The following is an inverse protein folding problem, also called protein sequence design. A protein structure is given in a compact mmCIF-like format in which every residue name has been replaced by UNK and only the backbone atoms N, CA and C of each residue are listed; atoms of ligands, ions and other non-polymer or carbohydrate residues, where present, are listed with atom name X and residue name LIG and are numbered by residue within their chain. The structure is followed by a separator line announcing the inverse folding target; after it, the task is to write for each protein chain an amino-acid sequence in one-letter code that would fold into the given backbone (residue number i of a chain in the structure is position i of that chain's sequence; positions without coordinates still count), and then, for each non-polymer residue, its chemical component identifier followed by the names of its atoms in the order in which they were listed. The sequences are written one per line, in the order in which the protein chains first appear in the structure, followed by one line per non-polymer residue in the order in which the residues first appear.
data_IF_241308915788
#
_entry.id   IF_241308915788
#
_cell.length_a   1.000
_cell.length_b   1.000
_cell.length_c   1.000
_cell.angle_alpha   90.00
_cell.angle_beta   90.00
_cell.angle_gamma   90.00
#
_symmetry.space_group_name_H-M   'P 1'
#
loop_
_entity.id
_entity.type
_entity.pdbx_description
1 polymer ?
#
# COMPACT_ATOMS: atom_id res chain seq x y z
N UNK A 1 -13.53 -12.56 -14.63
CA UNK A 1 -13.26 -11.62 -15.91
C UNK A 1 -14.51 -11.05 -16.31
N UNK A 2 -16.00 -11.66 -16.28
CA UNK A 2 -17.01 -11.18 -16.85
C UNK A 2 -17.40 -10.21 -15.60
N UNK A 3 -17.42 -9.96 -14.36
CA UNK A 3 -17.53 -9.29 -13.73
C UNK A 3 -16.58 -8.24 -13.71
N UNK A 4 -14.92 -8.05 -14.07
CA UNK A 4 -14.42 -6.78 -14.13
C UNK A 4 -15.05 -6.22 -15.59
N UNK A 5 -15.38 -7.14 -16.79
CA UNK A 5 -15.76 -6.60 -18.14
C UNK A 5 -17.44 -5.65 -17.70
N UNK A 6 -17.62 -6.05 -16.95
CA UNK A 6 -19.37 -5.71 -16.24
C UNK A 6 -18.74 -4.36 -15.61
N UNK A 7 -17.82 -4.32 -14.70
CA UNK A 7 -17.75 -3.41 -13.96
C UNK A 7 -16.95 -2.16 -14.49
N UNK A 8 -16.12 -2.42 -15.62
CA UNK A 8 -15.80 -1.37 -16.91
C UNK A 8 -16.38 -0.81 -17.39
N UNK A 9 -17.72 -0.89 -17.89
CA UNK A 9 -19.30 -0.89 -18.34
C UNK A 9 -19.24 0.05 -18.12
N UNK A 10 -19.84 -0.27 -16.50
CA UNK A 10 -20.36 0.62 -15.61
C UNK A 10 -19.81 1.55 -14.77
N UNK A 11 -18.26 1.97 -14.92
CA UNK A 11 -17.85 2.43 -13.74
C UNK A 11 -16.14 3.34 -14.49
N UNK A 12 -16.02 3.23 -16.00
CA UNK A 12 -15.20 3.16 -16.73
C UNK A 12 -13.95 2.06 -17.43
N UNK A 13 -13.38 2.07 -18.31
CA UNK A 13 -12.50 1.13 -18.51
C UNK A 13 -11.35 1.42 -17.68
N UNK A 14 -10.60 2.30 -17.32
CA UNK A 14 -9.41 2.71 -16.64
C UNK A 14 -9.49 3.01 -15.34
N UNK A 15 -10.65 2.65 -14.61
CA UNK A 15 -11.28 2.47 -13.45
C UNK A 15 -10.73 1.00 -12.85
N UNK A 16 -11.41 -0.40 -13.60
CA UNK A 16 -11.60 -1.22 -13.44
C UNK A 16 -10.36 -2.63 -14.42
N UNK A 17 -9.79 -3.04 -13.26
CA UNK A 17 -8.87 -3.87 -14.25
C UNK A 17 -9.18 -5.29 -13.44
N UNK A 18 -8.25 -6.24 -14.00
CA UNK A 18 -8.39 -7.48 -13.60
C UNK A 18 -6.42 -7.73 -13.01
N UNK A 19 -6.11 -8.28 -12.41
CA UNK A 19 -4.91 -8.84 -12.32
C UNK A 19 -4.37 -9.95 -12.52
N UNK A 20 -3.18 -10.02 -11.93
CA UNK A 20 -2.37 -11.58 -12.08
C UNK A 20 -3.50 -12.55 -11.89
N UNK A 21 -4.53 -12.87 -11.04
CA UNK A 21 -5.28 -13.90 -10.94
C UNK A 21 -7.08 -13.35 -11.32
N UNK A 22 -7.17 -14.80 -12.09
CA UNK A 22 -8.62 -14.60 -12.55
C UNK A 22 -9.52 -14.34 -11.63
N UNK A 23 -9.41 -14.07 -10.45
CA UNK A 23 -10.50 -14.01 -9.12
C UNK A 23 -10.17 -12.71 -8.08
N UNK A 24 -8.99 -12.04 -8.38
CA UNK A 24 -8.95 -10.85 -8.41
C UNK A 24 -9.58 -9.47 -9.00
N UNK A 25 -9.99 -8.52 -8.63
CA UNK A 25 -10.08 -7.20 -9.09
C UNK A 25 -9.82 -6.01 -8.45
N UNK A 26 -9.12 -5.34 -9.76
CA UNK A 26 -8.43 -4.19 -8.89
C UNK A 26 -9.40 -2.90 -9.70
N UNK A 27 -9.84 -1.89 -8.35
CA UNK A 27 -10.32 -0.81 -8.40
C UNK A 27 -9.24 0.65 -8.26
N UNK A 28 -9.20 1.47 -9.16
CA UNK A 28 -8.28 2.69 -9.33
C UNK A 28 -9.36 3.79 -9.26
N UNK A 29 -8.94 4.85 -8.11
CA UNK A 29 -9.38 5.38 -8.26
C UNK A 29 -9.16 7.15 -9.19
N UNK A 30 -9.86 7.68 -9.70
CA UNK A 30 -9.08 9.29 -10.17
C UNK A 30 -8.30 9.73 -9.78
N UNK A 31 -7.60 10.53 -9.77
CA UNK A 31 -6.90 11.22 -8.57
C UNK A 31 -7.28 12.52 -7.85
N UNK A 32 -7.37 12.07 -6.69
CA UNK A 32 -8.68 12.95 -5.74
C UNK A 32 -7.60 14.26 -5.24
N UNK A 33 -8.47 15.53 -4.50
CA UNK A 33 -7.43 16.41 -3.75
C UNK A 33 -7.70 16.43 -2.52
N UNK A 34 -8.58 15.74 -1.83
CA UNK A 34 -9.45 15.98 -0.54
C UNK A 34 -9.99 14.30 -0.07
N UNK A 35 -10.48 14.49 1.24
CA UNK A 35 -10.87 13.23 1.78
C UNK A 35 -12.29 13.01 1.09
N UNK A 36 -13.04 14.33 0.70
CA UNK A 36 -14.52 13.84 0.33
C UNK A 36 -14.56 13.09 -0.60
N UNK A 37 -13.90 14.11 -2.20
CA UNK A 37 -12.91 13.20 -2.96
C UNK A 37 -13.15 11.95 -3.32
N UNK A 38 -12.01 11.58 -2.60
CA UNK A 38 -11.47 10.53 -2.75
C UNK A 38 -13.11 9.20 -1.77
N UNK A 39 -13.22 9.38 -0.44
CA UNK A 39 -14.51 9.19 -0.40
C UNK A 39 -16.00 8.80 -1.15
N UNK A 40 -15.92 10.12 -1.77
CA UNK A 40 -17.12 9.65 -3.38
C UNK A 40 -16.64 8.61 -4.37
N UNK A 41 -15.44 8.84 -4.42
CA UNK A 41 -14.74 7.63 -5.53
C UNK A 41 -14.58 5.89 -5.22
N UNK A 42 -14.21 6.08 -3.69
CA UNK A 42 -14.55 4.70 -3.08
C UNK A 42 -15.67 4.09 -2.79
N UNK A 43 -16.60 5.13 -2.78
CA UNK A 43 -18.09 4.35 -2.49
C UNK A 43 -18.51 4.41 -3.86
N UNK A 44 -18.53 5.20 -5.12
CA UNK A 44 -18.85 4.83 -6.69
C UNK A 44 -17.87 3.52 -6.45
N UNK A 45 -16.52 3.31 -6.59
CA UNK A 45 -15.75 2.41 -7.00
C UNK A 45 -16.55 0.79 -6.54
N UNK A 46 -16.58 1.08 -5.02
CA UNK A 46 -16.39 -0.47 -4.47
C UNK A 46 -17.80 -0.92 -4.20
N UNK A 47 -18.85 0.60 -4.54
CA UNK A 47 -20.38 0.12 -4.32
C UNK A 47 -20.91 -0.33 -6.35
N UNK A 48 -20.11 0.04 -7.35
CA UNK A 48 -20.21 -0.82 -8.63
C UNK A 48 -19.79 -1.93 -8.52
N UNK A 49 -18.49 -1.79 -7.98
CA UNK A 49 -17.68 -3.40 -8.31
C UNK A 49 -18.82 -4.37 -7.92
N UNK A 50 -19.26 -4.67 -6.58
CA UNK A 50 -20.02 -4.98 -5.77
C UNK A 50 -21.50 -5.17 -6.76
N UNK A 51 -21.61 -4.66 -7.01
CA UNK A 51 -23.21 -4.60 -8.37
C UNK A 51 -23.13 -5.20 -9.51
N UNK A 52 -21.77 -5.44 -9.73
CA UNK A 52 -21.37 -5.94 -10.97
C UNK A 52 -21.17 -7.29 -11.00
N UNK A 53 -20.54 -7.55 -9.60
CA UNK A 53 -20.01 -9.02 -9.20
C UNK A 53 -21.75 -9.80 -8.57
N UNK A 54 -22.59 -9.12 -8.45
CA UNK A 54 -24.16 -9.56 -8.16
C UNK A 54 -24.61 -9.95 -9.42
N UNK A 55 -24.74 -9.31 -10.43
CA UNK A 55 -25.19 -9.97 -11.70
C UNK A 55 -24.22 -11.28 -12.24
N UNK A 56 -23.87 -11.62 -11.78
CA UNK A 56 -22.75 -12.76 -11.84
C UNK A 56 -23.07 -14.54 -10.72
N UNK A 57 -23.72 -13.80 -9.74
CA UNK A 57 -24.05 -14.48 -8.24
C UNK A 57 -22.21 -14.91 -7.67
N UNK A 58 -21.65 -13.23 -7.98
CA UNK A 58 -20.53 -13.41 -7.13
C UNK A 58 -20.61 -12.17 -6.32
N UNK A 59 -19.39 -12.57 -5.15
CA UNK A 59 -19.29 -11.48 -3.82
C UNK A 59 -17.77 -10.85 -4.23
N UNK A 60 -17.79 -9.98 -3.95
CA UNK A 60 -16.46 -9.14 -3.55
C UNK A 60 -16.14 -9.67 -2.38
N UNK A 61 -14.85 -10.31 -1.89
CA UNK A 61 -14.21 -10.15 -0.46
C UNK A 61 -12.72 -9.47 -0.21
N UNK A 62 -12.73 -8.26 0.68
CA UNK A 62 -11.53 -7.59 0.78
C UNK A 62 -10.78 -8.25 2.00
N UNK A 63 -9.95 -9.05 1.33
CA UNK A 63 -9.18 -9.74 2.20
C UNK A 63 -7.74 -10.05 1.58
N UNK A 64 -6.72 -9.47 2.56
CA UNK A 64 -5.42 -9.31 2.20
C UNK A 64 -4.90 -10.88 1.37
N UNK A 65 -5.55 -12.04 1.57
CA UNK A 65 -4.85 -13.27 0.99
C UNK A 65 -6.20 -14.18 0.78
N UNK A 66 -6.47 -15.63 0.07
CA UNK A 66 -7.84 -16.08 -0.44
C UNK A 66 -7.70 -16.79 0.71
N UNK A 67 -8.60 -16.74 1.89
CA UNK A 67 -9.00 -17.52 3.15
C UNK A 67 -9.20 -18.84 3.06
N UNK A 68 -9.82 -19.39 1.80
CA UNK A 68 -10.75 -20.63 1.47
C UNK A 68 -9.37 -21.67 0.80
N UNK A 69 -8.49 -21.10 -0.11
CA UNK A 69 -7.57 -21.13 -0.67
C UNK A 69 -8.68 -22.16 -1.99
N UNK A 70 -7.43 -22.23 -3.36
CA UNK A 70 -8.00 -23.05 -4.33
C UNK A 70 -7.54 -24.55 -3.64
N UNK A 71 -8.12 -25.64 -4.49
CA UNK A 71 -7.88 -27.26 -4.59
C UNK A 71 -6.64 -26.68 -5.60
N UNK A 72 -6.22 -26.52 -6.64
CA UNK A 72 -5.09 -26.05 -7.33
C UNK A 72 -4.45 -24.49 -7.68
N UNK A 73 -3.06 -24.61 -8.78
CA UNK A 73 -2.72 -22.98 -8.58
C UNK A 73 -3.77 -21.98 -9.41
N UNK A 74 -3.84 -20.98 -8.66
CA UNK A 74 -4.50 -20.07 -9.14
C UNK A 74 -4.36 -19.52 -10.13
N UNK A 75 -5.51 -19.23 -11.53
CA UNK A 75 -5.40 -19.72 -12.69
C UNK A 75 -5.17 -18.09 -12.72
N UNK A 76 -3.44 -17.62 -13.40
CA UNK A 76 -2.98 -16.66 -13.73
C UNK A 76 -3.54 -16.16 -15.25
N UNK A 77 -3.84 -15.09 -15.64
CA UNK A 77 -4.28 -14.42 -16.78
C UNK A 77 -3.04 -14.98 -17.38
N UNK A 78 -3.85 -15.45 -18.84
CA UNK A 78 -3.24 -15.79 -20.55
C UNK A 78 -2.40 -14.35 -20.87
N UNK A 79 -1.44 -13.85 -20.01
CA UNK A 79 -0.61 -12.64 -21.00
C UNK A 79 1.02 -13.34 -20.76
N UNK A 80 1.56 -12.42 -21.53
CA UNK A 80 3.13 -13.34 -22.23
C UNK A 80 4.24 -12.59 -20.99
N UNK A 81 3.25 -11.50 -20.00
CA UNK A 81 4.39 -11.17 -18.69
C UNK A 81 3.89 -11.91 -17.79
N UNK A 82 2.68 -12.15 -17.82
CA UNK A 82 2.70 -13.01 -16.28
C UNK A 82 2.86 -14.92 -16.87
N UNK A 83 3.56 -14.86 -17.42
CA UNK A 83 4.17 -16.48 -18.34
C UNK A 83 5.38 -16.70 -18.03
N UNK A 84 6.21 -15.39 -18.52
CA UNK A 84 7.55 -15.17 -18.05
C UNK A 84 7.49 -15.05 -16.77
N UNK A 85 6.94 -14.16 -15.88
CA UNK A 85 7.29 -14.15 -14.37
C UNK A 85 7.12 -15.59 -13.49
N UNK A 86 6.37 -16.49 -14.43
CA UNK A 86 6.26 -17.99 -13.87
C UNK A 86 7.02 -18.51 -13.77
N UNK A 87 7.53 -18.64 -15.30
CA UNK A 87 9.14 -19.32 -15.99
C UNK A 87 10.33 -18.56 -15.03
N UNK A 88 10.44 -17.50 -14.70
CA UNK A 88 11.71 -17.03 -14.05
C UNK A 88 11.96 -17.31 -12.51
N UNK A 89 10.18 -17.19 -11.94
CA UNK A 89 10.37 -17.21 -10.72
C UNK A 89 10.01 -18.80 -9.80
N UNK A 90 8.82 -19.46 -10.78
CA UNK A 90 8.99 -20.71 -10.34
C UNK A 90 7.48 -20.57 -9.21
N UNK A 91 7.77 -21.76 -8.63
CA UNK A 91 6.24 -21.55 -7.20
C UNK A 91 6.34 -20.38 -6.65
N UNK A 92 7.11 -19.31 -6.07
CA UNK A 92 6.80 -18.01 -5.74
C UNK A 92 5.11 -17.54 -6.09
N UNK A 93 5.19 -18.16 -7.58
CA UNK A 93 4.05 -17.29 -8.60
C UNK A 93 2.26 -18.43 -7.98
N UNK A 94 2.38 -19.19 -7.43
CA UNK A 94 1.46 -19.89 -6.50
C UNK A 94 0.41 -19.34 -5.60
N UNK A 95 1.19 -18.44 -4.86
CA UNK A 95 0.32 -17.72 -3.56
C UNK A 95 -0.04 -16.37 -4.10
N UNK A 96 -0.05 -15.73 -5.22
CA UNK A 96 -0.27 -14.66 -5.80
C UNK A 96 -1.52 -14.42 -5.54
N UNK A 97 -2.62 -15.09 -5.16
CA UNK A 97 -3.86 -14.43 -4.71
C UNK A 97 -4.15 -13.33 -3.41
N UNK A 98 -3.15 -12.67 -3.45
CA UNK A 98 -2.52 -11.40 -2.38
C UNK A 98 -3.24 -10.20 -2.76
N UNK A 99 -3.93 -9.75 -2.06
CA UNK A 99 -4.73 -8.21 -2.21
C UNK A 99 -4.25 -7.35 -1.35
N UNK A 100 -3.67 -5.93 -2.05
CA UNK A 100 -3.32 -4.59 -1.49
C UNK A 100 -4.50 -3.86 -1.61
N UNK A 101 -4.38 -2.61 -0.34
CA UNK A 101 -4.59 -1.53 -1.08
C UNK A 101 -3.15 -0.23 -1.25
N UNK A 102 -3.24 0.24 -2.37
CA UNK A 102 -2.03 0.90 -2.95
C UNK A 102 -1.99 2.48 -3.02
N UNK A 103 -1.63 3.46 -2.32
CA UNK A 103 -2.10 4.87 -2.05
C UNK A 103 -0.82 5.72 -2.92
N UNK A 104 -1.09 6.43 -3.93
CA UNK A 104 -0.35 6.98 -4.45
C UNK A 104 -0.24 8.97 -4.16
N UNK A 105 0.40 8.94 -3.66
CA UNK A 105 0.89 10.67 -3.50
C UNK A 105 1.20 11.27 -4.38
N UNK A 106 1.23 12.23 -5.10
CA UNK A 106 1.72 13.54 -5.97
C UNK A 106 2.93 13.94 -5.12
N UNK A 107 4.31 13.88 -6.09
CA UNK A 107 5.32 14.92 -5.58
C UNK A 107 5.75 15.80 -7.29
N UNK A 108 6.56 16.67 -6.54
CA UNK A 108 6.92 17.62 -7.26
C UNK A 108 7.90 16.84 -8.69
N UNK A 109 8.84 16.10 -8.13
CA UNK A 109 10.14 15.65 -9.07
C UNK A 109 10.47 13.64 -8.23
N UNK A 110 11.09 13.60 -9.28
CA UNK A 110 11.87 11.95 -8.62
C UNK A 110 12.63 11.87 -7.38
N UNK A 111 13.38 13.07 -7.30
CA UNK A 111 14.20 13.58 -6.23
C UNK A 111 13.73 13.22 -4.99
N UNK A 112 12.78 14.30 -4.77
CA UNK A 112 11.57 14.10 -3.90
C UNK A 112 10.95 12.95 -3.77
N UNK A 113 10.29 12.09 -4.52
CA UNK A 113 9.99 10.58 -4.68
C UNK A 113 11.24 9.74 -3.34
N UNK A 114 12.15 9.95 -4.27
CA UNK A 114 13.15 8.86 -3.87
C UNK A 114 13.68 9.57 -1.89
N UNK A 115 13.53 10.85 -1.78
CA UNK A 115 13.88 11.01 -0.35
C UNK A 115 12.61 10.70 0.61
N UNK A 116 11.23 11.04 -0.04
CA UNK A 116 10.61 11.04 0.91
C UNK A 116 10.10 9.16 0.72
N UNK A 117 10.60 8.56 0.01
CA UNK A 117 10.64 6.89 0.28
C UNK A 117 11.44 6.22 1.17
N UNK A 118 12.65 7.37 1.59
CA UNK A 118 13.55 7.31 2.98
C UNK A 118 12.85 7.67 4.36
N UNK A 119 11.64 8.47 3.98
CA UNK A 119 11.30 9.12 5.53
C UNK A 119 10.65 8.24 5.40
N UNK A 120 9.48 7.17 4.48
CA UNK A 120 8.33 6.47 4.79
C UNK A 120 8.78 5.55 5.03
N UNK A 121 9.98 4.76 4.74
CA UNK A 121 10.74 3.85 5.23
C UNK A 121 10.07 3.13 6.64
N UNK A 122 10.52 3.87 7.18
CA UNK A 122 10.63 3.61 8.49
C UNK A 122 9.30 3.65 9.31
N UNK A 123 8.00 3.87 8.40
CA UNK A 123 7.04 3.55 8.74
C UNK A 123 6.15 2.74 8.39
N UNK A 124 6.69 1.78 7.52
CA UNK A 124 6.29 0.76 7.14
C UNK A 124 5.95 -0.20 8.36
N UNK A 125 6.04 -0.70 9.04
CA UNK A 125 6.07 -1.80 10.20
C UNK A 125 4.79 -0.82 10.80
N UNK A 126 4.61 0.26 10.90
CA UNK A 126 3.58 1.36 11.74
C UNK A 126 2.13 0.78 10.75
N UNK A 127 2.51 1.10 8.93
CA UNK A 127 1.51 0.83 8.32
C UNK A 127 0.98 -0.61 7.80
N UNK A 128 1.61 -1.68 8.13
CA UNK A 128 1.47 -3.10 8.32
C UNK A 128 0.75 -3.13 9.49
N UNK A 129 0.85 -2.92 10.62
CA UNK A 129 0.14 -3.38 11.51
C UNK A 129 -1.20 -2.74 11.80
N UNK A 130 -1.51 -1.01 11.03
CA UNK A 130 -2.93 -0.42 11.14
C UNK A 130 -3.86 -1.37 10.03
N UNK A 131 -3.03 -1.97 8.93
CA UNK A 131 -3.91 -2.68 7.63
C UNK A 131 -3.95 -3.91 7.59
N UNK A 132 -3.27 -4.92 8.68
CA UNK A 132 -3.33 -5.84 8.73
C UNK A 132 -4.58 -6.29 8.24
N UNK A 133 -4.63 -7.66 7.25
CA UNK A 133 -6.34 -7.77 7.39
C UNK A 133 -5.91 -9.28 6.62
N UNK A 134 -5.23 -10.16 6.96
CA UNK A 134 -5.20 -11.48 6.30
C UNK A 134 -4.67 -13.00 7.05
N UNK A 135 -5.57 -12.83 8.14
CA UNK A 135 -4.79 -13.85 9.08
C UNK A 135 -5.03 -15.22 8.73
N UNK A 136 -5.97 -15.55 7.73
CA UNK A 136 -6.00 -17.21 7.00
C UNK A 136 -5.75 -16.58 5.75
N UNK A 137 -5.41 -18.22 5.38
CA UNK A 137 -4.60 -18.44 4.23
C UNK A 137 -5.14 -20.20 4.06
N UNK A 138 -5.43 -20.30 3.02
CA UNK A 138 -5.43 -21.72 2.47
C UNK A 138 -6.81 -22.65 3.63
N UNK A 139 -7.70 -22.22 4.16
CA UNK A 139 -9.01 -22.46 5.02
C UNK A 139 -8.13 -22.80 6.34
N UNK A 140 -6.54 -21.94 6.78
CA UNK A 140 -6.09 -22.34 7.86
C UNK A 140 -5.73 -20.97 8.51
N UNK A 141 -5.42 -20.78 10.05
CA UNK A 141 -5.23 -19.68 10.70
C UNK A 141 -3.61 -19.25 10.47
N UNK A 142 -3.15 -18.59 10.07
CA UNK A 142 -1.79 -18.62 9.81
C UNK A 142 -1.30 -18.33 11.01
N UNK A 143 -1.34 -17.52 12.55
CA UNK A 143 -1.44 -16.77 13.44
C UNK A 143 -0.24 -15.45 13.45
N UNK A 144 -0.62 -15.10 11.89
CA UNK A 144 -0.05 -13.25 11.54
C UNK A 144 -1.01 -12.60 11.62
N UNK A 145 -1.18 -11.28 11.88
CA UNK A 145 -2.06 -10.50 11.76
C UNK A 145 -1.97 -10.48 9.93
N UNK A 146 -1.03 -10.27 9.32
CA UNK A 146 -1.10 -9.69 7.91
C UNK A 146 -0.05 -11.17 7.17
N UNK A 147 -0.60 -12.01 6.81
CA UNK A 147 0.26 -13.11 5.97
C UNK A 147 0.34 -12.66 4.83
N UNK A 148 -0.06 -11.88 4.11
CA UNK A 148 -0.02 -11.24 2.50
C UNK A 148 1.48 -10.61 2.49
N UNK A 149 2.10 -9.93 4.01
CA UNK A 149 3.25 -9.30 4.37
C UNK A 149 4.04 -10.46 3.72
N UNK A 150 4.09 -11.85 4.55
CA UNK A 150 4.76 -12.94 4.59
C UNK A 150 4.98 -13.35 3.61
N UNK A 151 3.92 -13.76 2.27
CA UNK A 151 3.55 -14.26 1.03
C UNK A 151 4.39 -13.16 0.19
N UNK A 152 4.40 -11.89 0.35
CA UNK A 152 4.88 -10.94 -0.32
C UNK A 152 5.97 -11.11 -0.16
N UNK A 153 6.62 -11.17 1.18
CA UNK A 153 7.82 -10.91 1.17
C UNK A 153 8.91 -11.91 0.38
N UNK A 154 8.65 -13.03 -0.13
CA UNK A 154 9.14 -14.15 -0.50
C UNK A 154 9.83 -13.48 -2.30
N UNK A 155 9.32 -12.70 -2.53
CA UNK A 155 9.83 -11.95 -3.92
C UNK A 155 11.19 -11.42 -3.87
N UNK A 156 11.97 -11.90 -4.81
CA UNK A 156 13.30 -11.08 -4.41
C UNK A 156 13.63 -9.57 -4.21
N UNK A 157 12.65 -8.79 -4.95
CA UNK A 157 12.51 -7.09 -5.03
C UNK A 157 11.38 -6.66 -3.55
N UNK A 158 11.39 -7.71 -2.88
CA UNK A 158 10.03 -7.34 -1.99
C UNK A 158 10.76 -6.93 -0.80
N UNK A 159 9.67 -6.10 0.15
CA UNK A 159 10.01 -5.73 1.27
C UNK A 159 10.48 -4.24 1.53
N UNK A 160 11.20 -3.70 2.65
CA UNK A 160 11.19 -2.01 2.72
C UNK A 160 12.39 -1.51 1.85
N UNK A 161 12.13 -0.30 1.21
CA UNK A 161 13.27 0.62 -0.27
C UNK A 161 14.67 0.40 0.79
N UNK A 162 15.61 -0.11 0.16
CA UNK A 162 16.78 0.38 0.91
C UNK A 162 16.87 2.18 1.08
N UNK A 163 17.74 2.39 1.88
CA UNK A 163 18.14 3.57 1.96
C UNK A 163 19.04 4.24 0.96
N UNK A 164 18.26 5.02 0.02
CA UNK A 164 18.70 5.40 -1.30
C UNK A 164 19.09 7.37 -1.08
N UNK A 165 20.46 7.83 -1.78
CA UNK A 165 21.21 8.32 -1.66
C UNK A 165 21.26 9.68 -2.35
N UNK A 166 20.25 9.14 -3.49
CA UNK A 166 20.17 10.10 -4.64
C UNK A 166 19.30 9.21 -5.96
N UNK A 167 18.32 10.25 -6.76
CA UNK A 167 17.90 9.59 -7.93
C UNK A 167 18.88 8.96 -8.89
N UNK A 168 20.22 9.33 -8.85
CA UNK A 168 21.14 8.46 -9.52
C UNK A 168 21.46 7.02 -8.89
N UNK A 169 21.63 6.89 -7.62
CA UNK A 169 21.44 5.78 -6.44
C UNK A 169 20.54 4.88 -6.77
N UNK A 170 19.13 5.43 -6.40
CA UNK A 170 17.66 4.72 -7.14
C UNK A 170 17.91 3.70 -8.56
N UNK A 171 18.40 4.84 -9.92
CA UNK A 171 18.57 4.09 -10.41
C UNK A 171 19.46 3.03 -11.05
N UNK A 172 20.48 3.26 -10.31
CA UNK A 172 21.85 1.81 -10.11
C UNK A 172 20.81 0.72 -9.38
N UNK A 173 20.57 0.82 -8.65
CA UNK A 173 19.81 0.07 -7.77
C UNK A 173 18.86 -0.70 -8.59
N UNK A 174 17.68 0.30 -8.85
CA UNK A 174 16.94 -0.57 -10.07
C UNK A 174 17.30 -1.39 -11.49
N UNK A 175 18.52 -0.58 -11.87
CA UNK A 175 19.46 -1.29 -12.90
C UNK A 175 19.93 -2.88 -12.29
N UNK A 176 20.43 -2.74 -11.57
CA UNK A 176 21.78 -3.82 -10.22
C UNK A 176 20.35 -5.21 -10.23
N UNK A 177 19.08 -4.37 -9.85
CA UNK A 177 18.22 -5.43 -9.53
C UNK A 177 17.30 -6.23 -10.44
N UNK A 178 17.81 -5.86 -11.72
CA UNK A 178 17.03 -6.04 -13.55
C UNK A 178 18.30 -7.12 -13.49
N UNK A 179 19.34 -6.04 -13.98
CA UNK A 179 20.70 -6.82 -14.46
C UNK A 179 20.85 -7.89 -13.70
N UNK A 180 20.55 -8.45 -12.42
CA UNK A 180 21.11 -9.81 -11.48
C UNK A 180 19.76 -10.77 -11.93
N UNK A 181 18.58 -10.22 -12.44
CA UNK A 181 17.25 -11.19 -12.98
C UNK A 181 16.58 -11.37 -11.79
N UNK A 182 17.03 -10.53 -10.66
CA UNK A 182 16.03 -10.72 -9.45
C UNK A 182 14.42 -9.82 -9.40
N UNK A 183 14.76 -8.64 -10.33
CA UNK A 183 13.64 -8.57 -11.42
C UNK A 183 13.45 -8.60 -13.20
N UNK A 184 12.16 -8.90 -13.52
CA UNK A 184 12.15 -8.48 -14.95
C UNK A 184 12.55 -7.34 -15.68
N UNK A 185 12.37 -6.33 -14.66
CA UNK A 185 12.05 -4.59 -15.47
C UNK A 185 11.83 -3.85 -14.16
N UNK A 186 11.80 -3.25 -13.79
CA UNK A 186 11.66 -2.01 -13.14
C UNK A 186 10.08 -2.01 -12.02
N UNK A 187 9.14 -2.62 -13.04
CA UNK A 187 8.03 -2.71 -12.95
C UNK A 187 7.80 -3.92 -11.38
N UNK A 188 8.86 -4.59 -11.56
CA UNK A 188 8.88 -5.69 -10.57
C UNK A 188 9.85 -5.52 -9.70
N UNK A 189 10.34 -4.22 -9.32
CA UNK A 189 10.45 -3.29 -8.17
C UNK A 189 9.18 -3.48 -6.84
N UNK A 190 9.43 -4.49 -5.91
CA UNK A 190 8.51 -4.61 -4.59
C UNK A 190 8.49 -3.77 -3.64
N UNK A 191 9.24 -3.00 -3.61
CA UNK A 191 9.46 -2.10 -2.20
C UNK A 191 7.72 -1.89 -1.64
N UNK A 192 7.95 -1.84 -0.59
CA UNK A 192 6.67 -1.42 -0.14
C UNK A 192 6.23 -0.12 -0.16
N UNK A 193 7.40 1.14 -0.56
CA UNK A 193 7.13 2.63 -0.57
C UNK A 193 8.09 2.81 -1.77
N UNK A 194 7.97 3.25 -2.91
CA UNK A 194 8.39 3.70 -3.82
C UNK A 194 8.27 4.68 -4.57
N UNK A 195 9.01 5.39 -5.10
CA UNK A 195 8.90 6.37 -6.18
C UNK A 195 8.00 5.51 -7.79
N UNK A 196 6.65 5.71 -8.29
CA UNK A 196 6.16 5.48 -9.11
C UNK A 196 6.91 5.43 -10.69
N UNK A 197 6.86 3.93 -11.53
CA UNK A 197 7.41 4.04 -12.43
C UNK A 197 6.55 5.21 -13.77
N UNK A 198 5.60 5.24 -13.75
CA UNK A 198 4.32 5.99 -14.31
C UNK A 198 3.95 6.99 -14.40
N UNK A 199 3.83 7.61 -13.10
CA UNK A 199 3.43 9.32 -12.73
C UNK A 199 4.10 9.92 -11.75
N UNK A 200 4.19 10.69 -11.46
CA UNK A 200 5.30 11.92 -10.50
C UNK A 200 4.23 11.58 -8.95
N UNK A 201 5.14 10.63 -8.50
CA UNK A 201 4.21 9.90 -7.43
C UNK A 201 4.92 8.97 -6.29
N UNK A 202 4.70 9.04 -4.61
CA UNK A 202 5.26 8.09 -4.39
C UNK A 202 3.99 7.45 -3.84
N UNK A 203 4.44 5.82 -3.90
CA UNK A 203 3.47 4.90 -3.96
C UNK A 203 3.71 4.19 -3.14
N UNK A 204 2.65 4.00 -1.97
CA UNK A 204 2.57 3.48 -0.92
C UNK A 204 1.91 1.86 -1.29
N UNK A 205 2.49 0.78 -1.11
CA UNK A 205 2.12 -0.79 -1.09
C UNK A 205 2.15 -1.61 -0.23
N UNK A 206 2.31 -1.16 1.03
CA UNK A 206 2.87 -1.94 2.37
C UNK A 206 1.20 -2.51 2.79
N UNK A 207 0.04 -1.96 2.54
CA UNK A 207 -1.02 -2.03 2.75
C UNK A 207 -1.65 -3.75 2.47
N UNK A 208 -2.71 -4.28 3.65
CA UNK A 208 -3.23 -5.22 2.79
C UNK A 208 -4.77 -4.23 2.78
N UNK A 209 -5.51 -5.27 1.69
CA UNK A 209 -7.02 -4.33 1.27
C UNK A 209 -7.62 -4.55 2.55
N UNK A 210 -7.98 -3.46 3.23
CA UNK A 210 -9.18 -3.04 3.84
C UNK A 210 -10.51 -3.23 3.75
N UNK A 211 -11.31 -4.05 4.53
CA UNK A 211 -12.56 -4.16 4.40
C UNK A 211 -13.64 -3.39 4.57
N UNK A 212 -13.24 -1.91 5.46
CA UNK A 212 -14.19 -1.17 5.68
C UNK A 212 -13.75 -0.08 4.79
N UNK A 213 -14.72 0.70 4.13
CA UNK A 213 -14.21 2.16 3.03
C UNK A 213 -13.82 3.60 4.03
N UNK A 214 -14.33 3.41 5.58
CA UNK A 214 -13.81 4.30 6.14
C UNK A 214 -11.80 3.84 6.86
N UNK A 215 -12.10 2.84 7.10
CA UNK A 215 -10.35 2.79 7.27
C UNK A 215 -9.89 2.41 5.98
N UNK A 216 -9.87 2.43 4.65
CA UNK A 216 -9.06 2.34 2.95
C UNK A 216 -9.17 4.01 3.39
N UNK A 217 -10.41 4.96 3.49
CA UNK A 217 -9.65 6.37 3.33
C UNK A 217 -8.90 7.23 4.62
N UNK A 218 -9.25 6.61 5.47
CA UNK A 218 -8.44 7.08 6.68
C UNK A 218 -6.50 6.71 6.73
N UNK A 219 -6.67 5.42 5.98
CA UNK A 219 -5.24 5.14 5.71
C UNK A 219 -4.57 6.13 4.64
N UNK A 220 -5.48 6.46 3.79
CA UNK A 220 -4.89 7.07 2.35
C UNK A 220 -5.04 8.26 2.83
N UNK A 221 -5.52 8.74 3.79
CA UNK A 221 -5.20 10.47 4.60
C UNK A 221 -3.89 10.48 5.30
N UNK A 222 -4.10 9.62 5.92
CA UNK A 222 -2.47 9.31 6.37
C UNK A 222 -1.41 8.78 6.35
N UNK A 223 -1.14 8.54 5.16
CA UNK A 223 0.06 8.03 4.31
C UNK A 223 0.17 9.53 3.00
N UNK A 224 -1.04 10.58 2.83
CA UNK A 224 -0.83 11.24 2.63
C UNK A 224 -0.25 12.56 3.66
N UNK A 225 -0.21 12.14 4.54
CA UNK A 225 0.05 13.66 5.73
C UNK A 225 1.15 13.08 6.38
N UNK A 226 2.02 11.55 5.90
CA UNK A 226 2.94 10.93 6.35
C UNK A 226 3.92 11.71 4.87
N UNK A 227 3.47 11.62 3.46
CA UNK A 227 4.43 12.64 2.77
C UNK A 227 4.32 13.84 2.32
N UNK A 228 3.11 14.22 3.35
CA UNK A 228 3.15 16.32 3.32
C UNK A 228 4.49 16.11 4.22
N UNK A 229 4.55 15.65 5.91
CA UNK A 229 5.53 15.93 6.60
C UNK A 229 6.92 15.51 6.24
N UNK A 230 7.17 14.04 5.43
CA UNK A 230 8.69 13.95 4.61
C UNK A 230 9.16 15.07 3.77
N UNK A 231 8.34 15.74 2.86
CA UNK A 231 8.56 16.86 2.08
C UNK A 231 9.15 17.81 2.74
N UNK A 232 8.36 18.00 3.82
CA UNK A 232 8.75 19.39 4.80
C UNK A 232 10.16 19.30 5.43
N UNK A 233 10.30 17.88 5.83
CA UNK A 233 11.52 17.04 6.68
C UNK A 233 12.97 17.54 5.67
N UNK A 234 12.56 16.84 3.95
CA UNK A 234 13.34 16.99 3.01
C UNK A 234 13.82 18.41 2.63
N UNK A 235 13.05 19.13 2.30
CA UNK A 235 13.07 20.57 1.81
C UNK A 235 14.29 20.96 3.16
N UNK A 236 13.94 21.15 4.01
CA UNK A 236 14.55 21.42 5.65
C UNK A 236 15.80 20.64 5.63
N UNK A 237 16.13 19.72 4.98
CA UNK A 237 17.26 19.27 5.17
C UNK A 237 17.34 18.32 6.08
N UNK A 238 16.48 18.04 7.01
CA UNK A 238 16.53 16.93 8.24
C UNK A 238 17.10 15.59 8.21
N UNK A 239 18.11 15.65 9.14
CA UNK A 239 18.93 13.88 8.92
C UNK A 239 17.82 13.02 9.15
N UNK A 240 18.11 11.79 8.42
CA UNK A 240 16.91 10.56 8.94
C UNK A 240 17.70 10.09 10.04
N UNK A 241 17.09 9.21 10.49
CA UNK A 241 17.83 7.92 11.36
C UNK A 241 18.73 7.18 10.28
N UNK A 242 19.77 6.52 10.58
CA UNK A 242 20.62 5.50 10.12
C UNK A 242 19.92 4.13 10.64
N UNK A 243 18.92 3.70 10.26
CA UNK A 243 18.44 2.31 10.66
C UNK A 243 18.52 1.10 9.24
N UNK A 244 19.97 0.38 9.89
CA UNK A 244 19.89 -0.88 9.35
C UNK A 244 19.16 -1.97 8.32
N UNK A 245 19.05 -2.28 7.48
CA UNK A 245 17.74 -3.07 6.37
C UNK A 245 17.45 -4.05 6.87
N UNK A 246 18.34 -4.68 7.63
CA UNK A 246 18.04 -6.42 8.52
C UNK A 246 17.19 -6.02 9.65
N UNK A 247 17.65 -4.55 10.58
CA UNK A 247 16.63 -4.39 11.54
C UNK A 247 14.94 -3.87 10.92
N UNK A 248 14.92 -3.29 9.50
CA UNK A 248 13.77 -2.79 9.56
C UNK A 248 13.00 -3.72 8.72
N UNK A 249 13.45 -4.80 8.12
CA UNK A 249 12.69 -5.78 7.59
C UNK A 249 12.33 -7.03 8.95
N UNK A 250 12.95 -7.27 10.12
CA UNK A 250 13.06 -7.51 11.40
C UNK A 250 11.74 -6.91 11.62
N UNK A 251 11.71 -5.82 11.95
CA UNK A 251 10.14 -4.63 12.41
C UNK A 251 8.80 -4.82 11.37
N UNK A 252 9.36 -5.35 10.48
CA UNK A 252 8.44 -5.37 9.47
C UNK A 252 7.48 -6.63 9.68
N UNK A 253 8.25 -7.54 9.72
CA UNK A 253 7.84 -9.26 10.05
C UNK A 253 7.12 -8.98 11.42
N UNK A 254 7.68 -8.68 12.69
CA UNK A 254 6.70 -8.11 14.31
C UNK A 254 5.70 -7.65 13.25
N UNK A 255 5.74 -6.52 13.29
CA UNK A 255 4.38 -6.09 12.60
C UNK A 255 3.72 -7.10 12.26
N UNK A 256 3.75 -7.92 10.56
CA UNK A 256 3.27 -8.58 10.20
C UNK A 256 2.26 -9.61 11.03
N UNK A 257 3.42 -10.18 12.09
CA UNK A 257 2.68 -10.95 13.00
C UNK A 257 1.82 -10.64 14.19
N UNK A 258 1.86 -9.57 14.77
CA UNK A 258 0.93 -9.03 15.90
C UNK A 258 0.15 -8.22 15.37
N UNK A 259 0.35 -7.51 14.13
CA UNK A 259 -0.44 -6.42 14.14
C UNK A 259 -0.73 -5.35 15.69
N UNK A 260 -1.52 -4.87 15.66
CA UNK A 260 -1.69 -3.42 16.71
C UNK A 260 -1.43 -4.39 18.24
N UNK A 261 -1.51 -5.52 18.31
CA UNK A 261 -1.15 -6.16 19.52
C UNK A 261 -0.14 -6.77 20.40
N UNK A 262 1.22 -6.59 19.28
CA UNK A 262 2.52 -6.29 19.02
C UNK A 262 3.75 -5.28 19.73
N UNK A 263 4.90 -5.39 19.77
CA UNK A 263 5.60 -4.22 19.82
C UNK A 263 6.13 -4.03 18.59
N UNK A 264 5.76 -2.91 18.30
CA UNK A 264 6.60 -1.84 17.24
C UNK A 264 7.84 -1.35 17.40
N UNK A 265 8.90 -1.68 16.07
CA UNK A 265 9.86 -0.69 16.29
C UNK A 265 10.24 0.67 16.54
N UNK A 266 10.39 1.41 17.64
CA UNK A 266 10.26 3.29 17.75
C UNK A 266 11.79 3.19 17.19
N UNK A 267 11.31 4.12 15.93
CA UNK A 267 12.59 4.26 14.94
C UNK A 267 12.74 5.97 15.43
N UNK A 268 11.95 6.48 16.39
CA UNK A 268 12.45 8.12 17.00
C UNK A 268 13.30 7.64 17.84
N UNK A 269 13.61 6.43 18.48
CA UNK A 269 14.54 6.10 19.76
C UNK A 269 15.82 5.74 18.94
N UNK A 270 16.96 6.17 19.82
CA UNK A 270 18.44 5.82 19.42
C UNK A 270 18.57 4.60 19.33
N UNK A 271 18.08 4.09 20.42
CA UNK A 271 18.26 2.63 20.74
C UNK A 271 17.47 1.48 19.72
N UNK A 272 16.42 1.79 18.80
CA UNK A 272 15.81 1.13 17.98
C UNK A 272 15.13 -0.27 18.85
N UNK A 273 14.07 -0.04 19.69
CA UNK A 273 13.99 -1.02 20.23
C UNK A 273 12.04 -0.86 19.99
N UNK A 274 11.47 -2.39 19.47
CA UNK A 274 10.32 -2.81 20.02
C UNK A 274 9.53 -1.56 21.30
N UNK A 275 8.59 -1.11 21.20
CA UNK A 275 7.82 -0.91 22.07
C UNK A 275 6.15 -0.72 21.82
N UNK A 276 5.90 -0.87 22.58
CA UNK A 276 3.89 -0.92 22.29
C UNK A 276 3.65 0.27 21.37
N UNK A 277 2.64 -0.02 20.51
CA UNK A 277 1.67 1.43 19.88
C UNK A 277 1.52 1.86 20.75
N UNK A 278 2.04 3.79 20.20
CA UNK A 278 1.34 5.00 21.16
C UNK A 278 2.68 5.04 22.26
N UNK A 279 3.50 4.20 23.07
CA UNK A 279 4.48 4.38 23.49
C UNK A 279 5.34 5.78 22.54
N UNK A 280 5.77 7.13 23.13
CA UNK A 280 6.62 7.99 22.71
C UNK A 280 7.56 7.56 23.17
N UNK A 281 8.97 7.57 22.93
CA UNK A 281 10.34 7.81 23.38
C UNK A 281 9.87 9.43 23.51
N UNK A 282 10.00 9.75 24.69
CA UNK A 282 10.35 11.18 25.63
C UNK A 282 11.97 11.60 25.75
N UNK A 283 12.90 11.91 24.50
CA UNK A 283 13.88 12.03 25.02
C UNK A 283 13.94 13.38 24.13
N UNK A 284 13.72 14.11 23.71
CA UNK A 284 13.75 15.47 24.00
C UNK A 284 12.25 16.45 24.02
N UNK A 285 12.09 17.71 24.52
CA UNK A 285 11.35 18.22 25.28
C UNK A 285 9.78 19.04 23.97
N UNK A 286 9.83 18.03 23.05
CA UNK A 286 8.39 18.85 22.39
C UNK A 286 6.90 17.66 23.09
N UNK A 287 6.10 18.24 23.60
CA UNK A 287 5.33 17.78 24.28
C UNK A 287 3.67 17.06 22.76
N UNK A 288 4.21 15.88 21.84
CA UNK A 288 2.81 15.01 21.61
C UNK A 288 2.29 14.37 22.35
N UNK A 289 2.19 14.98 23.83
CA UNK A 289 1.59 13.94 24.89
C UNK A 289 -0.21 14.39 24.76
N UNK A 290 -1.07 14.29 24.19
CA UNK A 290 -2.23 14.29 24.71
C UNK A 290 -3.07 13.99 23.49
N UNK A 291 -3.50 12.40 23.39
CA UNK A 291 -4.46 12.14 22.22
C UNK A 291 -4.50 10.66 22.11
N UNK A 292 -3.57 9.72 22.31
CA UNK A 292 -3.78 8.59 22.01
C UNK A 292 -3.76 7.61 23.64
N UNK A 293 -4.52 7.80 24.45
CA UNK A 293 -4.79 6.92 25.83
C UNK A 293 -6.24 6.88 25.54
N UNK A 294 -6.47 5.54 25.54
CA UNK A 294 -7.32 4.86 25.33
C UNK A 294 -7.67 3.89 23.92
N UNK A 295 -7.88 2.20 23.95
CA UNK A 295 -8.81 1.35 23.24
C UNK A 295 -8.88 1.77 21.68
N UNK A 296 -8.49 0.68 20.85
CA UNK A 296 -8.52 0.56 19.46
C UNK A 296 -10.31 1.06 19.34
N UNK A 297 -10.61 1.84 18.46
CA UNK A 297 -12.08 2.17 17.92
C UNK A 297 -13.01 1.51 17.36
N UNK A 298 -12.68 0.13 17.13
CA UNK A 298 -13.48 -0.60 16.13
C UNK A 298 -14.82 -1.06 17.06
N UNK A 299 -14.54 -0.74 18.61
CA UNK A 299 -15.52 -1.84 19.49
C UNK A 299 -16.87 -0.39 19.77
N UNK A 300 -16.58 0.29 19.53
CA UNK A 300 -16.98 1.35 19.70
C UNK A 300 -17.76 2.46 18.42
N UNK A 301 -18.56 2.21 17.87
CA UNK A 301 -19.58 3.72 16.90
C UNK A 301 -20.52 3.08 16.03
N UNK A 302 -21.80 2.74 16.39
CA UNK A 302 -22.81 2.91 15.87
C UNK A 302 -23.61 3.90 16.48
N UNK A 303 -23.25 5.11 15.63
CA UNK A 303 -24.21 6.44 15.24
C UNK A 303 -23.50 7.26 15.45
N UNK A 304 -24.04 8.01 14.40
CA UNK A 304 -24.22 9.75 14.04
C UNK A 304 -22.59 10.41 14.05
N UNK A 305 -21.69 11.29 13.36
CA UNK A 305 -22.46 12.37 13.16
C UNK A 305 -21.60 12.76 11.60
N UNK A 306 -22.08 13.46 10.51
CA UNK A 306 -22.66 14.76 10.57
C UNK A 306 -21.53 16.05 10.76
N UNK A 307 -21.03 16.88 10.02
CA UNK A 307 -20.69 18.12 9.85
C UNK A 307 -18.97 18.41 10.61
N UNK A 308 -18.20 18.66 9.34
CA UNK A 308 -17.57 19.70 9.69
C UNK A 308 -16.76 20.43 8.13
N UNK A 309 -17.97 21.13 7.69
CA UNK A 309 -17.47 21.85 6.39
C UNK A 309 -16.57 23.34 6.68
N UNK A 310 -15.80 23.33 5.41
CA UNK A 310 -15.36 24.81 5.81
C UNK A 310 -13.39 24.40 5.27
N UNK A 311 -13.01 24.71 4.05
CA UNK A 311 -11.95 25.38 3.40
C UNK A 311 -11.99 25.81 2.21
N UNK A 312 -12.08 27.05 1.62
CA UNK A 312 -12.35 27.66 0.42
C UNK A 312 -11.32 27.54 0.01
N UNK A 313 -11.70 27.03 -1.38
CA UNK A 313 -10.61 26.80 -2.82
C UNK A 313 -9.83 27.74 -3.56
N UNK A 314 -8.44 27.87 -3.76
CA UNK A 314 -8.00 28.73 -3.92
C UNK A 314 -7.69 28.35 -5.99
N UNK A 315 -8.23 29.30 -6.71
CA UNK A 315 -7.94 29.23 -8.29
C UNK A 315 -7.28 28.53 -9.07
N UNK A 316 -7.70 27.71 -10.26
CA UNK A 316 -6.89 26.58 -10.82
C UNK A 316 -6.31 27.49 -11.86
N UNK A 317 -5.09 27.39 -12.50
CA UNK A 317 -4.99 27.64 -13.95
C UNK A 317 -4.16 26.34 -14.69
N UNK A 318 -4.58 25.95 -15.58
CA UNK A 318 -5.11 24.89 -16.84
C UNK A 318 -3.76 24.13 -17.09
N UNK A 319 -3.52 22.81 -16.97
CA UNK A 319 -2.88 21.74 -18.04
C UNK A 319 -3.59 20.84 -18.46
N UNK A 320 -3.85 20.89 -20.22
CA UNK A 320 -4.36 19.61 -20.40
C UNK A 320 -4.35 18.39 -20.24
N UNK A 321 -5.01 17.25 -20.61
CA UNK A 321 -4.83 15.88 -20.48
C UNK A 321 -4.37 15.15 -21.73
N UNK A 322 -3.05 14.48 -21.90
CA UNK A 322 -3.04 13.31 -23.05
C UNK A 322 -2.92 12.17 -21.95
N UNK A 323 -3.83 11.21 -22.38
CA UNK A 323 -3.69 10.01 -22.26
C UNK A 323 -2.54 9.18 -23.08
N UNK A 324 -2.28 7.95 -22.48
CA UNK A 324 -1.49 6.85 -23.26
C UNK A 324 -3.00 6.03 -23.24
N UNK A 325 -2.96 5.69 -24.85
CA UNK A 325 -3.42 4.42 -25.13
C UNK A 325 -2.15 3.15 -24.64
N UNK A 326 -2.99 2.07 -23.88
CA UNK A 326 -2.75 0.77 -23.71
C UNK A 326 -1.41 -0.15 -25.00
N UNK A 327 -0.66 -0.67 -24.41
CA UNK A 327 -0.11 -1.95 -24.83
C UNK A 327 1.27 -1.54 -24.50
N UNK A 328 1.65 -2.59 -23.13
CA UNK A 328 2.54 -3.45 -23.05
C UNK A 328 2.91 -3.30 -21.41
#
# INVERSE_FOLDING_TARGET
RDVVNKARQQLGETHMTAEMSRVQVESVSRVCRGGEELAAELERLRGGAADAAAQYDCLLVPSGTAVLGDPGPPPILDRPRYHAIQERFGPITWNQCVNSCHVHVGVDNLEDAVQVSNHLRLWAPVMIALTANSPFCEGTETEYASWRSVLWDRWPSAGPPPFLHSTAHYEQVVASLVGTGAALDAAMIYWQVRPSRHVPTVEVRVADVMPDMADTLAFALLVRALVTVALDAVHDGQALPDVNDAVLRGACWQAARWGLSGQLLDTSAPDLHPRPPGTSSTASGSTWRDGWSSTPTWLRYRRGWTALSGWEPVRSDSVASSAPTGDD
#
